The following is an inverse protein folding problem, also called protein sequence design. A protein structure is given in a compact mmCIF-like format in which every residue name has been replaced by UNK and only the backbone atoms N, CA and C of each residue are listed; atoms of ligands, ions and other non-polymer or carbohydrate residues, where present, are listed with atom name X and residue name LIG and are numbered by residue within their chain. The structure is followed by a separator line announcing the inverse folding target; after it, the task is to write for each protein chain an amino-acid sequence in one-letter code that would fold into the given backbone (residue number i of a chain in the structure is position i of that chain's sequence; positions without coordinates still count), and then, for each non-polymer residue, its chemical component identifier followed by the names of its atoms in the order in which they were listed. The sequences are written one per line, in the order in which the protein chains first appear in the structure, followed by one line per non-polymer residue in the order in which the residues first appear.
data_IF_151338247324
#
_entry.id   IF_151338247324
#
_cell.length_a   1.000
_cell.length_b   1.000
_cell.length_c   1.000
_cell.angle_alpha   90.00
_cell.angle_beta   90.00
_cell.angle_gamma   90.00
#
_symmetry.space_group_name_H-M   'P 1'
#
loop_
_entity.id
_entity.type
_entity.pdbx_description
1 polymer ?
#
# COMPACT_ATOMS: atom_id res chain seq x y z
N UNK A 1 -7.61 17.05 -22.44
CA UNK A 1 -7.55 17.75 -23.73
C UNK A 1 -9.21 17.49 -24.21
N UNK A 2 -9.34 18.85 -24.52
CA UNK A 2 -10.67 19.67 -24.87
C UNK A 2 -11.72 18.85 -25.91
N UNK A 3 -10.97 18.68 -27.10
CA UNK A 3 -10.95 18.42 -28.60
C UNK A 3 -11.58 17.07 -28.62
N UNK A 4 -11.10 16.25 -27.63
CA UNK A 4 -12.25 14.86 -27.44
C UNK A 4 -13.11 14.72 -26.73
N UNK A 5 -13.36 15.51 -25.60
CA UNK A 5 -14.48 15.73 -24.63
C UNK A 5 -15.72 16.45 -25.67
N UNK A 6 -15.01 17.39 -26.16
CA UNK A 6 -16.59 17.92 -27.70
C UNK A 6 -16.75 16.66 -28.42
N UNK A 7 -16.24 16.20 -28.97
CA UNK A 7 -16.52 15.47 -30.32
C UNK A 7 -17.29 14.15 -29.30
N UNK A 8 -17.17 13.71 -27.97
CA UNK A 8 -18.24 12.95 -27.41
C UNK A 8 -19.53 13.54 -26.90
N UNK A 9 -19.16 14.79 -27.01
CA UNK A 9 -20.55 15.84 -26.30
C UNK A 9 -21.72 16.26 -27.47
N UNK A 10 -20.89 15.93 -28.85
CA UNK A 10 -21.18 15.68 -30.12
C UNK A 10 -22.13 14.84 -30.90
N UNK A 11 -21.23 13.60 -30.45
CA UNK A 11 -21.37 12.20 -30.94
C UNK A 11 -22.18 11.09 -30.18
N UNK A 12 -22.16 11.26 -28.74
CA UNK A 12 -23.04 10.45 -27.76
C UNK A 12 -24.08 10.89 -27.53
N UNK A 13 -25.20 10.09 -27.47
CA UNK A 13 -26.53 10.16 -26.50
C UNK A 13 -26.40 10.62 -24.91
N UNK A 14 -27.35 10.90 -24.40
CA UNK A 14 -27.21 11.37 -23.28
C UNK A 14 -26.92 10.56 -22.22
N UNK A 15 -27.38 9.24 -22.34
CA UNK A 15 -27.11 8.04 -21.17
C UNK A 15 -26.07 7.42 -21.80
N UNK A 16 -25.11 7.37 -22.72
CA UNK A 16 -24.20 6.98 -23.05
C UNK A 16 -23.50 8.28 -22.07
N UNK A 17 -23.40 9.63 -22.39
CA UNK A 17 -22.70 10.54 -21.69
C UNK A 17 -22.79 10.43 -20.75
N UNK A 18 -24.15 9.89 -19.73
CA UNK A 18 -24.05 9.78 -18.44
C UNK A 18 -22.92 8.62 -17.89
N UNK A 19 -22.80 7.81 -18.58
CA UNK A 19 -22.29 6.45 -18.34
C UNK A 19 -20.70 6.63 -18.25
N UNK A 20 -20.29 7.35 -19.44
CA UNK A 20 -18.78 7.85 -19.77
C UNK A 20 -18.43 8.79 -18.58
N UNK A 21 -19.25 10.14 -18.16
CA UNK A 21 -18.91 10.52 -16.91
C UNK A 21 -18.84 9.91 -16.02
N UNK A 22 -19.47 8.97 -15.58
CA UNK A 22 -19.74 8.02 -14.47
C UNK A 22 -17.73 6.95 -14.42
N UNK A 23 -17.46 6.65 -15.54
CA UNK A 23 -16.30 6.01 -15.98
C UNK A 23 -15.00 6.94 -15.75
N UNK A 24 -15.18 8.36 -16.12
CA UNK A 24 -14.41 8.85 -15.93
C UNK A 24 -14.10 9.58 -14.29
N UNK A 25 -15.03 9.57 -13.88
CA UNK A 25 -14.59 10.20 -12.44
C UNK A 25 -14.92 8.68 -11.41
N UNK A 26 -14.96 7.60 -11.82
CA UNK A 26 -14.71 6.58 -11.18
C UNK A 26 -15.79 6.29 -10.26
N UNK A 27 -17.00 6.01 -10.87
CA UNK A 27 -18.09 5.90 -10.00
C UNK A 27 -19.28 5.29 -10.09
N UNK A 28 -19.08 4.33 -11.21
CA UNK A 28 -19.58 3.43 -11.65
C UNK A 28 -20.10 2.49 -10.45
N UNK A 29 -19.72 1.68 -10.01
CA UNK A 29 -20.42 1.36 -8.67
C UNK A 29 -21.06 1.29 -7.91
N UNK A 30 -21.17 2.87 -7.55
CA UNK A 30 -21.88 3.57 -6.96
C UNK A 30 -23.36 3.69 -7.63
N UNK A 31 -22.96 4.09 -8.60
CA UNK A 31 -24.22 4.57 -9.48
C UNK A 31 -25.15 3.31 -9.79
N UNK A 32 -24.66 2.01 -9.84
CA UNK A 32 -25.38 0.90 -10.26
C UNK A 32 -25.57 0.53 -8.74
N UNK A 33 -24.95 0.98 -7.87
CA UNK A 33 -25.31 0.23 -6.65
C UNK A 33 -24.99 -1.33 -5.64
N UNK A 34 -23.42 -1.56 -6.50
CA UNK A 34 -23.24 -2.82 -6.95
C UNK A 34 -21.75 -2.71 -6.46
N UNK A 35 -21.68 -3.37 -5.17
CA UNK A 35 -19.73 -3.64 -4.67
C UNK A 35 -19.14 -4.03 -5.82
N UNK A 36 -17.82 -4.09 -5.87
CA UNK A 36 -16.78 -4.37 -6.78
C UNK A 36 -16.57 -5.66 -6.80
N UNK A 37 -16.43 -6.78 -5.52
CA UNK A 37 -16.53 -8.11 -5.01
C UNK A 37 -17.36 -8.96 -5.87
N UNK A 38 -18.89 -7.98 -5.78
CA UNK A 38 -20.04 -9.00 -6.81
C UNK A 38 -19.87 -8.69 -8.35
N UNK A 39 -19.11 -7.36 -8.62
CA UNK A 39 -18.90 -7.22 -10.32
C UNK A 39 -17.90 -8.49 -10.40
N UNK A 40 -16.96 -8.45 -9.67
CA UNK A 40 -15.78 -9.58 -10.06
C UNK A 40 -16.39 -10.73 -10.22
N UNK A 41 -17.25 -11.05 -9.10
CA UNK A 41 -17.66 -12.53 -9.12
C UNK A 41 -18.67 -12.88 -10.34
N UNK A 42 -18.93 -12.31 -11.16
CA UNK A 42 -19.66 -12.18 -12.34
C UNK A 42 -18.85 -12.82 -13.32
N UNK A 43 -17.29 -12.37 -13.57
CA UNK A 43 -16.60 -13.08 -14.18
C UNK A 43 -16.09 -14.21 -14.12
N UNK A 44 -16.38 -14.97 -12.87
CA UNK A 44 -16.16 -16.41 -12.49
C UNK A 44 -15.90 -16.45 -10.91
N UNK A 45 -15.72 -18.00 -10.40
CA UNK A 45 -15.78 -17.90 -9.39
C UNK A 45 -13.84 -17.07 -8.72
N UNK A 46 -13.41 -17.40 -9.30
CA UNK A 46 -11.96 -17.38 -9.00
C UNK A 46 -11.00 -15.66 -9.13
N UNK A 47 -12.42 -15.02 -9.81
CA UNK A 47 -12.07 -13.73 -10.46
C UNK A 47 -11.84 -12.54 -9.07
N UNK A 48 -11.85 -12.77 -8.18
CA UNK A 48 -12.13 -12.08 -6.62
C UNK A 48 -10.53 -12.05 -6.12
N UNK A 49 -10.03 -13.63 -5.98
CA UNK A 49 -8.81 -14.31 -5.70
C UNK A 49 -7.40 -13.68 -6.37
N UNK A 50 -7.57 -13.21 -7.84
CA UNK A 50 -7.38 -13.07 -9.08
C UNK A 50 -6.79 -11.46 -8.96
N UNK A 51 -8.50 -10.72 -8.26
CA UNK A 51 -8.03 -9.68 -8.28
C UNK A 51 -7.01 -8.94 -7.53
N UNK A 52 -7.70 -9.77 -6.21
CA UNK A 52 -6.75 -9.61 -4.94
C UNK A 52 -5.24 -9.45 -4.90
N UNK A 53 -5.14 -10.93 -5.74
CA UNK A 53 -3.70 -11.43 -5.57
C UNK A 53 -2.71 -9.96 -6.89
N UNK A 54 -3.01 -9.35 -8.27
CA UNK A 54 -2.48 -8.48 -9.14
C UNK A 54 -3.45 -7.24 -9.61
N UNK A 55 -4.42 -6.94 -8.95
CA UNK A 55 -5.00 -5.89 -9.21
C UNK A 55 -4.81 -5.31 -10.47
N UNK A 56 -4.69 -6.71 -11.38
CA UNK A 56 -4.69 -5.84 -12.51
C UNK A 56 -5.98 -7.12 -13.57
N UNK A 57 -7.25 -6.09 -14.54
CA UNK A 57 -8.17 -6.46 -14.64
C UNK A 57 -7.99 -7.65 -15.97
N UNK A 58 -6.70 -7.62 -16.44
CA UNK A 58 -6.21 -8.78 -18.15
C UNK A 58 -6.26 -9.71 -16.99
N UNK A 59 -4.99 -10.14 -15.84
CA UNK A 59 -4.74 -11.13 -15.24
C UNK A 59 -6.22 -11.56 -14.63
N UNK A 60 -7.59 -10.94 -14.14
CA UNK A 60 -8.34 -11.32 -13.91
C UNK A 60 -9.22 -12.01 -14.95
N UNK A 61 -9.51 -11.52 -16.39
CA UNK A 61 -9.93 -12.04 -17.31
C UNK A 61 -9.32 -13.00 -18.14
N UNK A 62 -7.90 -13.98 -17.54
CA UNK A 62 -6.79 -14.34 -18.34
C UNK A 62 -7.66 -16.12 -18.19
N UNK A 63 -7.75 -16.65 -18.92
CA UNK A 63 -7.97 -17.84 -18.81
C UNK A 63 -7.32 -19.32 -17.98
N UNK A 64 -6.09 -18.53 -17.69
CA UNK A 64 -5.09 -19.74 -16.41
C UNK A 64 -4.24 -18.25 -15.28
N UNK A 65 -4.88 -18.95 -14.28
CA UNK A 65 -3.82 -17.61 -13.52
C UNK A 65 -1.77 -18.30 -14.15
N UNK A 66 -1.23 -16.69 -14.09
CA UNK A 66 -0.05 -16.65 -13.94
C UNK A 66 0.08 -17.13 -12.75
N UNK A 67 1.19 -17.96 -12.62
CA UNK A 67 1.58 -18.01 -10.93
C UNK A 67 3.32 -17.30 -11.17
N UNK A 68 2.83 -15.91 -10.85
CA UNK A 68 4.10 -14.98 -11.15
C UNK A 68 4.49 -14.67 -9.59
N UNK A 69 5.35 -14.50 -9.21
CA UNK A 69 6.31 -14.14 -8.35
C UNK A 69 5.13 -12.78 -8.03
N UNK A 70 5.13 -12.79 -6.92
CA UNK A 70 4.66 -11.39 -5.62
C UNK A 70 5.56 -10.33 -5.84
N UNK A 71 6.61 -10.51 -6.06
CA UNK A 71 7.76 -9.53 -6.01
C UNK A 71 7.57 -8.69 -7.43
N UNK A 72 7.60 -7.37 -7.22
CA UNK A 72 7.18 -6.32 -7.45
C UNK A 72 5.96 -6.29 -8.28
N UNK A 73 4.91 -7.38 -8.50
CA UNK A 73 3.27 -6.92 -8.23
C UNK A 73 2.88 -6.09 -7.63
N UNK A 74 1.60 -5.54 -7.51
CA UNK A 74 0.92 -4.78 -7.26
C UNK A 74 -0.32 -5.23 -6.29
N UNK A 75 -0.48 -6.17 -5.28
CA UNK A 75 -1.30 -6.90 -4.90
C UNK A 75 -1.86 -6.22 -3.63
N UNK A 76 -3.26 -6.71 -3.33
CA UNK A 76 -3.80 -6.00 -1.81
C UNK A 76 -3.82 -6.62 -0.76
N UNK A 77 -2.75 -5.40 0.22
CA UNK A 77 -2.73 -6.58 1.36
C UNK A 77 -3.57 -6.67 2.17
N UNK A 78 -2.76 -7.19 3.36
CA UNK A 78 -4.01 -7.67 4.00
C UNK A 78 -4.76 -7.08 4.82
N UNK A 79 -5.99 -6.74 5.23
CA UNK A 79 -6.62 -5.85 5.93
C UNK A 79 -6.97 -6.32 7.46
N UNK A 80 -7.07 -5.50 8.09
CA UNK A 80 -7.36 -5.68 9.83
C UNK A 80 -8.70 -5.98 9.67
N UNK A 81 -9.60 -7.35 10.37
CA UNK A 81 -10.98 -7.46 10.65
C UNK A 81 -10.97 -6.22 12.03
N UNK A 82 -12.62 -5.55 11.91
CA UNK A 82 -12.81 -4.66 13.43
C UNK A 82 -13.63 -6.21 14.16
N UNK A 83 -13.01 -6.11 15.61
CA UNK A 83 -13.64 -7.21 16.09
C UNK A 83 -15.19 -6.43 16.89
N UNK A 84 -16.16 -7.09 16.97
CA UNK A 84 -17.42 -6.49 17.75
C UNK A 84 -16.83 -6.19 19.24
N UNK A 85 -17.89 -5.30 19.81
CA UNK A 85 -17.25 -4.65 20.96
C UNK A 85 -17.91 -5.86 22.16
N UNK A 86 -18.72 -6.85 22.24
CA UNK A 86 -18.71 -8.16 22.78
C UNK A 86 -18.60 -9.48 22.31
N UNK A 87 -18.33 -10.52 22.87
CA UNK A 87 -17.72 -11.46 22.33
C UNK A 87 -16.34 -11.35 21.01
N UNK A 88 -15.87 -10.57 21.34
CA UNK A 88 -14.41 -10.35 20.86
C UNK A 88 -13.59 -11.67 20.88
N UNK A 89 -13.32 -12.07 22.54
CA UNK A 89 -12.59 -12.76 22.46
C UNK A 89 -12.55 -14.33 21.80
N UNK A 90 -13.96 -14.92 21.78
CA UNK A 90 -14.55 -15.94 20.59
C UNK A 90 -14.62 -15.51 19.68
N UNK A 91 -14.49 -14.53 18.96
CA UNK A 91 -14.22 -14.38 17.05
C UNK A 91 -12.76 -14.45 17.39
N UNK A 92 -11.72 -13.80 18.04
CA UNK A 92 -10.14 -13.33 18.03
C UNK A 92 -9.76 -15.22 18.05
N UNK A 93 -10.37 -15.83 19.20
CA UNK A 93 -9.82 -17.23 19.56
C UNK A 93 -10.08 -18.67 18.36
N UNK A 94 -11.58 -17.97 17.76
CA UNK A 94 -11.56 -18.77 16.32
C UNK A 94 -10.55 -18.62 15.05
N UNK A 95 -10.52 -17.14 15.34
CA UNK A 95 -9.62 -16.89 13.96
C UNK A 95 -8.07 -16.96 14.19
N UNK A 96 -7.50 -16.80 15.32
CA UNK A 96 -6.09 -16.44 15.71
C UNK A 96 -5.59 -17.71 16.79
N UNK A 97 -6.53 -18.43 17.22
CA UNK A 97 -6.11 -19.47 17.99
C UNK A 97 -6.16 -19.22 19.61
N UNK A 98 -5.39 -19.90 20.45
CA UNK A 98 -5.23 -19.36 21.98
C UNK A 98 -3.78 -18.30 22.27
N UNK A 99 -3.11 -18.70 21.31
CA UNK A 99 -1.42 -17.94 21.41
C UNK A 99 -1.77 -16.87 20.16
N UNK A 100 -1.04 -15.84 20.18
CA UNK A 100 -1.30 -14.51 19.06
C UNK A 100 -0.59 -13.43 19.65
N UNK A 101 -0.09 -13.09 18.62
CA UNK A 101 0.49 -11.41 18.69
C UNK A 101 -0.17 -10.08 19.08
N UNK A 102 0.02 -9.46 19.55
CA UNK A 102 -0.95 -7.94 20.01
C UNK A 102 0.62 -6.82 19.46
N UNK A 103 0.11 -6.54 18.43
CA UNK A 103 0.94 -5.39 18.14
C UNK A 103 0.23 -4.35 18.09
N UNK A 104 1.23 -2.90 18.29
CA UNK A 104 0.82 -1.67 18.38
C UNK A 104 0.01 -1.19 17.10
N UNK A 105 -1.12 -0.56 16.28
CA UNK A 105 -1.82 -0.36 15.64
C UNK A 105 -1.32 1.24 15.10
N UNK A 106 -0.31 1.73 14.10
CA UNK A 106 0.25 2.55 14.22
C UNK A 106 -0.96 3.74 13.28
N UNK A 107 -0.98 4.96 12.84
CA UNK A 107 -1.86 5.99 12.51
C UNK A 107 -1.06 6.23 11.48
N UNK A 108 -0.49 5.80 10.68
CA UNK A 108 0.55 6.53 9.59
C UNK A 108 -0.22 6.22 7.64
N UNK A 109 0.84 6.36 7.06
CA UNK A 109 0.43 5.74 5.51
C UNK A 109 0.69 4.16 5.06
N UNK A 110 -0.02 3.79 5.26
CA UNK A 110 0.09 1.94 4.46
C UNK A 110 0.57 2.14 3.67
N UNK A 111 1.84 1.73 3.00
CA UNK A 111 2.34 1.29 1.84
C UNK A 111 3.26 -0.63 1.55
N UNK A 112 2.81 -0.83 0.80
CA UNK A 112 3.53 -2.20 -0.06
C UNK A 112 5.25 -1.69 -0.69
N UNK A 113 6.09 -2.17 0.36
CA UNK A 113 7.15 -1.82 -0.68
C UNK A 113 8.24 -3.03 -1.11
N UNK A 114 8.71 -3.04 -2.45
CA UNK A 114 9.38 -4.09 -2.95
C UNK A 114 11.06 -3.79 -3.21
N UNK A 115 11.68 -4.40 -2.52
CA UNK A 115 13.23 -4.18 -3.07
C UNK A 115 13.31 -5.46 -3.80
N UNK A 116 14.16 -5.15 -5.22
CA UNK A 116 14.26 -6.47 -6.38
C UNK A 116 15.79 -5.81 -6.43
N UNK A 117 16.23 -6.86 -6.96
CA UNK A 117 17.98 -7.07 -7.46
C UNK A 117 18.67 -6.02 -6.84
N UNK A 118 18.71 -6.21 -5.16
CA UNK A 118 19.41 -4.89 -4.61
C UNK A 118 18.87 -3.60 -4.17
N UNK A 119 18.89 -2.83 -5.08
CA UNK A 119 18.69 -1.68 -5.62
C UNK A 119 17.63 -1.20 -6.22
N UNK A 120 17.04 -1.88 -7.24
CA UNK A 120 15.45 -1.50 -7.41
C UNK A 120 14.58 -1.73 -6.31
N UNK A 121 13.42 -0.49 -6.59
CA UNK A 121 12.03 -0.57 -5.17
C UNK A 121 10.98 -0.22 -6.13
N UNK A 122 10.03 -0.63 -5.29
CA UNK A 122 8.82 -0.84 -6.22
C UNK A 122 8.05 -0.06 -4.48
N UNK A 123 6.76 1.09 -4.93
CA UNK A 123 5.96 1.55 -3.68
C UNK A 123 4.75 1.27 -4.60
N UNK A 124 3.63 0.29 -3.55
CA UNK A 124 2.46 1.07 -3.80
C UNK A 124 1.57 1.06 -2.44
N UNK A 125 1.12 2.15 -2.75
CA UNK A 125 0.25 2.22 -1.54
C UNK A 125 -1.21 1.10 -1.01
N UNK A 126 -1.72 1.19 0.31
CA UNK A 126 -2.86 0.01 1.10
C UNK A 126 -4.12 -0.11 -0.63
N UNK A 127 -4.12 1.05 -1.68
CA UNK A 127 -5.03 0.90 -2.39
C UNK A 127 -4.36 1.00 -4.24
N UNK A 128 -3.61 0.49 -4.44
CA UNK A 128 -2.70 0.06 -5.42
C UNK A 128 -2.30 0.54 -5.81
N UNK A 129 -2.08 2.16 -5.91
CA UNK A 129 -1.82 3.19 -6.50
C UNK A 129 0.03 3.55 -6.00
N UNK A 130 0.81 3.34 -7.62
CA UNK A 130 1.94 3.46 -7.83
C UNK A 130 2.45 4.44 -7.20
N UNK A 131 3.40 5.18 -6.23
CA UNK A 131 4.24 5.98 -5.49
C UNK A 131 6.00 5.99 -5.99
N UNK A 132 6.16 4.84 -6.71
CA UNK A 132 7.54 4.14 -6.87
C UNK A 132 8.42 5.94 -7.41
N UNK A 133 7.98 6.77 -8.28
CA UNK A 133 8.63 8.41 -8.50
C UNK A 133 8.63 8.88 -7.16
N UNK A 134 7.29 9.10 -6.02
CA UNK A 134 7.73 10.14 -5.05
C UNK A 134 8.47 9.69 -3.98
N UNK A 135 8.17 7.89 -3.77
CA UNK A 135 9.40 7.19 -2.44
C UNK A 135 10.80 6.69 -3.16
N UNK A 136 10.66 6.99 -4.12
CA UNK A 136 12.17 6.62 -5.39
C UNK A 136 12.30 5.09 -5.57
N UNK A 137 12.75 4.94 -7.10
CA UNK A 137 12.58 3.88 -7.49
C UNK A 137 14.44 3.53 -7.53
N UNK A 138 15.19 3.88 -6.88
CA UNK A 138 16.28 3.37 -6.65
C UNK A 138 17.28 3.46 -5.33
N UNK A 139 17.97 2.59 -4.90
CA UNK A 139 18.85 3.04 -4.28
C UNK A 139 19.80 4.64 -3.93
N UNK A 140 20.24 5.18 -5.51
CA UNK A 140 20.61 5.90 -5.43
C UNK A 140 19.86 7.19 -5.28
N UNK A 141 18.83 7.25 -5.18
CA UNK A 141 17.97 8.25 -4.97
C UNK A 141 18.03 8.61 -3.79
N UNK A 142 19.30 9.27 -2.73
CA UNK A 142 19.50 9.45 -1.30
C UNK A 142 18.48 10.24 -0.99
N UNK A 143 18.08 11.34 -1.78
CA UNK A 143 16.83 12.43 -1.09
C UNK A 143 15.62 11.68 -1.13
N UNK A 144 15.49 10.17 -1.98
CA UNK A 144 14.03 9.96 -1.64
C UNK A 144 14.04 8.87 -0.74
N UNK A 145 13.21 8.26 0.11
CA UNK A 145 13.07 6.91 1.04
C UNK A 145 13.93 5.76 0.58
N UNK A 146 13.41 5.44 -0.48
CA UNK A 146 14.67 4.09 -0.75
C UNK A 146 15.81 4.13 -0.88
N UNK A 147 16.46 5.63 -0.75
CA UNK A 147 18.20 5.85 -0.74
C UNK A 147 17.97 5.82 0.86
N UNK A 148 17.19 6.31 1.22
CA UNK A 148 17.88 6.75 2.78
C UNK A 148 17.54 5.33 3.55
N UNK A 149 16.43 4.51 3.16
CA UNK A 149 16.24 3.12 3.90
C UNK A 149 17.68 2.02 3.43
N UNK A 150 17.99 1.97 2.20
CA UNK A 150 19.01 1.37 1.55
C UNK A 150 19.61 0.56 2.83
N UNK A 151 20.44 1.38 3.46
CA UNK A 151 21.65 0.81 4.50
C UNK A 151 20.78 0.33 5.59
N UNK A 152 19.55 0.37 5.68
CA UNK A 152 19.85 -0.72 7.14
C UNK A 152 19.18 -1.72 6.16
N UNK A 153 18.95 -2.33 5.50
CA UNK A 153 18.67 -3.80 4.87
C UNK A 153 20.27 -4.54 4.93
N UNK A 154 20.13 -5.37 5.47
CA UNK A 154 20.83 -5.96 5.50
C UNK A 154 21.83 -6.75 4.15
N UNK A 155 22.81 -6.88 4.16
CA UNK A 155 23.77 -7.32 2.81
C UNK A 155 23.27 -8.09 1.97
N UNK A 156 22.61 -9.36 2.84
CA UNK A 156 22.36 -10.28 2.34
C UNK A 156 20.55 -10.25 1.98
N UNK A 157 20.34 -9.38 1.78
CA UNK A 157 18.59 -9.41 1.54
C UNK A 157 19.06 -8.39 0.10
N UNK A 158 18.88 -9.24 -0.78
CA UNK A 158 18.85 -8.93 -2.39
C UNK A 158 17.06 -8.46 -2.85
N UNK A 159 16.00 -9.73 -2.64
CA UNK A 159 15.04 -8.78 -2.82
C UNK A 159 14.14 -9.24 -1.72
N UNK A 160 12.85 -8.65 -1.06
CA UNK A 160 12.21 -8.59 -0.13
C UNK A 160 10.65 -7.41 -0.60
N UNK A 161 9.75 -8.20 -0.14
CA UNK A 161 8.50 -7.57 -0.12
C UNK A 161 8.32 -7.43 1.45
N UNK A 162 7.69 -5.71 2.02
CA UNK A 162 7.45 -5.40 3.15
C UNK A 162 6.01 -4.55 3.37
N UNK A 163 5.42 -5.33 4.10
CA UNK A 163 3.88 -4.53 4.77
C UNK A 163 4.41 -3.49 5.61
N UNK A 164 4.15 -2.16 5.65
CA UNK A 164 4.93 -1.38 6.26
C UNK A 164 3.77 0.31 6.37
N UNK A 165 4.08 0.59 7.40
CA UNK A 165 3.55 2.12 7.93
C UNK A 165 4.52 2.88 7.82
N UNK A 166 4.21 3.89 6.93
CA UNK A 166 4.98 5.20 7.58
C UNK A 166 4.60 6.07 8.25
N UNK A 167 5.39 6.58 8.87
CA UNK A 167 5.31 7.34 10.26
C UNK A 167 6.34 8.17 10.11
N UNK A 168 5.81 9.39 10.62
CA UNK A 168 6.37 10.88 10.83
C UNK A 168 7.00 10.55 11.99
N UNK A 169 8.55 11.24 12.02
CA UNK A 169 9.07 11.50 13.14
C UNK A 169 9.67 13.10 13.68
N UNK A 170 8.83 13.20 14.53
CA UNK A 170 9.67 14.49 15.51
C UNK A 170 10.42 14.63 16.05
N UNK A 171 11.95 14.96 15.33
CA UNK A 171 12.91 15.23 15.92
C UNK A 171 13.50 16.18 16.87
N UNK A 172 12.43 16.77 17.25
CA UNK A 172 12.51 18.01 18.59
C UNK A 172 11.80 17.29 19.57
N UNK A 173 10.54 17.04 19.65
CA UNK A 173 9.84 16.04 20.41
C UNK A 173 9.88 14.91 20.66
N UNK A 174 10.78 14.25 19.83
CA UNK A 174 11.00 12.63 20.03
C UNK A 174 10.15 11.68 20.08
N UNK A 175 9.29 11.80 19.56
CA UNK A 175 7.81 11.33 19.10
C UNK A 175 7.40 11.03 17.72
N UNK A 176 6.88 9.77 17.47
CA UNK A 176 5.95 9.73 16.13
C UNK A 176 4.69 10.73 16.30
N UNK A 177 4.64 11.02 14.67
CA UNK A 177 3.58 11.77 14.62
C UNK A 177 2.40 11.30 13.96
N UNK A 178 1.17 11.76 14.22
CA UNK A 178 -0.25 10.37 13.62
C UNK A 178 -0.40 11.77 12.38
N UNK A 179 -0.43 10.34 11.71
CA UNK A 179 -1.60 11.13 10.41
C UNK A 179 -2.23 12.44 10.67
N UNK A 180 -1.91 13.70 9.83
CA UNK A 180 -2.49 15.17 9.60
C UNK A 180 -1.95 15.94 10.92
N UNK A 181 -0.15 15.60 11.65
CA UNK A 181 -0.37 16.23 12.98
C UNK A 181 0.67 17.71 12.37
N UNK A 182 -0.07 18.75 12.59
CA UNK A 182 0.49 19.88 12.20
C UNK A 182 1.23 19.78 13.67
N UNK A 183 2.75 19.81 13.38
CA UNK A 183 3.78 20.41 14.51
C UNK A 183 3.71 21.75 14.64
N UNK A 184 3.30 22.30 15.66
CA UNK A 184 3.29 23.80 16.32
C UNK A 184 4.92 23.81 16.07
N UNK A 185 5.56 23.65 15.90
CA UNK A 185 7.27 23.46 16.03
C UNK A 185 8.13 23.87 14.27
N UNK A 186 6.65 23.78 13.16
CA UNK A 186 7.39 23.91 11.76
C UNK A 186 6.27 24.77 11.32
N UNK A 187 6.05 25.80 12.07
CA UNK A 187 4.91 26.87 11.54
C UNK A 187 3.37 26.75 11.06
N UNK A 188 2.57 25.69 12.13
CA UNK A 188 1.54 24.91 11.42
C UNK A 188 1.49 24.49 10.34
N UNK A 189 2.84 24.15 9.45
CA UNK A 189 1.94 23.44 7.93
C UNK A 189 1.98 22.24 8.13
N UNK A 190 0.85 21.42 6.89
CA UNK A 190 0.46 19.83 7.05
C UNK A 190 1.97 19.04 6.20
N UNK A 191 2.47 18.10 7.15
CA UNK A 191 3.49 17.20 6.30
C UNK A 191 3.05 16.21 5.52
N UNK A 192 3.70 16.25 4.36
CA UNK A 192 3.22 15.11 3.56
C UNK A 192 4.08 14.15 3.48
N UNK A 193 4.04 12.69 3.77
CA UNK A 193 4.80 11.78 3.69
C UNK A 193 5.73 11.67 2.51
N UNK A 194 5.27 12.17 1.44
CA UNK A 194 6.60 12.35 0.34
C UNK A 194 6.94 13.68 -0.03
N UNK A 195 6.80 14.67 0.49
CA UNK A 195 7.18 15.99 0.51
C UNK A 195 7.89 16.39 1.88
N UNK A 196 9.04 15.85 2.44
CA UNK A 196 9.76 16.60 3.61
C UNK A 196 10.83 17.46 3.16
N UNK A 197 10.54 18.78 4.02
CA UNK A 197 11.85 19.46 3.56
C UNK A 197 12.89 18.94 3.91
N UNK A 198 14.43 19.03 3.65
CA UNK A 198 15.36 18.86 4.49
C UNK A 198 15.77 19.98 5.85
N UNK A 199 15.08 21.15 5.75
CA UNK A 199 15.17 21.84 6.74
C UNK A 199 14.17 21.53 8.14
N UNK A 200 13.45 20.78 7.71
CA UNK A 200 12.00 20.29 8.65
C UNK A 200 12.40 20.02 9.67
N UNK A 201 12.05 19.81 10.92
CA UNK A 201 12.50 19.06 12.04
C UNK A 201 11.77 17.32 12.03
N UNK A 202 11.45 17.25 10.91
CA UNK A 202 10.34 15.76 10.95
C UNK A 202 11.44 15.04 9.94
N UNK A 203 11.37 13.81 10.37
CA UNK A 203 11.68 12.40 9.33
C UNK A 203 11.00 11.82 8.76
N UNK A 204 11.12 10.69 8.33
CA UNK A 204 10.52 9.48 7.59
C UNK A 204 10.99 8.51 8.59
N UNK A 205 9.55 7.94 9.77
CA UNK A 205 10.31 6.59 10.08
C UNK A 205 9.60 5.45 9.46
N UNK A 206 10.13 4.71 8.56
CA UNK A 206 9.69 3.08 8.45
C UNK A 206 9.07 2.48 9.89
N UNK A 207 7.75 2.01 9.95
CA UNK A 207 7.72 1.10 10.74
C UNK A 207 6.72 -0.13 9.65
N UNK A 208 8.15 -1.19 10.26
CA UNK A 208 7.62 -2.54 9.67
C UNK A 208 6.21 -3.12 10.32
N UNK A 209 5.24 -3.36 9.44
CA UNK A 209 4.50 -4.47 10.18
C UNK A 209 4.18 -5.54 10.22
N UNK A 210 4.63 -6.31 11.47
CA UNK A 210 4.81 -7.84 11.09
C UNK A 210 4.40 -9.24 10.19
N UNK A 211 2.74 -8.66 9.76
CA UNK A 211 1.15 -9.10 9.37
C UNK A 211 1.61 -9.38 8.20
N UNK A 212 2.51 -9.19 7.29
CA UNK A 212 2.20 -8.96 5.71
C UNK A 212 3.54 -9.70 5.23
N UNK A 213 3.74 -11.00 4.80
CA UNK A 213 4.07 -11.73 3.82
C UNK A 213 5.93 -10.95 3.82
N UNK A 214 6.75 -12.22 4.79
CA UNK A 214 7.81 -11.41 4.17
C UNK A 214 8.14 -13.12 3.10
N UNK A 215 8.52 -12.74 2.15
CA UNK A 215 9.18 -13.62 1.35
C UNK A 215 10.29 -13.37 1.00
N UNK A 216 11.49 -13.41 2.18
CA UNK A 216 12.68 -12.85 2.38
C UNK A 216 13.62 -13.98 1.39
N UNK A 217 14.10 -14.11 -0.04
CA UNK A 217 14.60 -14.89 -0.40
C UNK A 217 15.96 -14.77 0.46
N UNK A 218 16.78 -14.64 1.30
CA UNK A 218 17.99 -14.97 2.32
C UNK A 218 18.71 -16.46 2.35
N UNK A 219 19.71 -16.79 1.39
CA UNK A 219 20.34 -17.90 1.76
C UNK A 219 20.63 -17.40 3.33
N UNK A 220 20.40 -17.89 4.48
CA UNK A 220 21.21 -17.71 5.45
C UNK A 220 19.98 -18.37 6.57
N UNK A 221 20.93 -19.40 7.81
CA UNK A 221 20.39 -19.96 8.79
C UNK A 221 20.17 -18.39 9.91
N UNK A 222 19.67 -18.32 10.21
CA UNK A 222 18.60 -17.55 11.54
C UNK A 222 17.79 -16.85 11.58
N UNK A 223 16.49 -17.61 12.23
CA UNK A 223 15.13 -16.82 12.77
C UNK A 223 16.04 -15.67 13.61
N UNK A 224 14.56 -14.73 13.74
CA UNK A 224 14.82 -13.82 14.65
C UNK A 224 15.49 -12.35 13.25
N UNK A 225 14.09 -11.47 12.91
CA UNK A 225 14.79 -9.89 12.97
C UNK A 225 13.36 -9.23 13.07
N UNK A 226 13.38 -8.42 14.01
CA UNK A 226 12.78 -7.35 14.46
C UNK A 226 13.96 -6.31 14.14
N UNK A 227 12.92 -5.13 13.28
CA UNK A 227 13.72 -3.96 13.05
C UNK A 227 12.74 -2.85 13.86
N UNK A 228 13.78 -2.20 14.71
CA UNK A 228 12.96 -1.04 15.54
C UNK A 228 14.44 -0.36 14.85
N UNK A 229 14.17 0.72 14.65
CA UNK A 229 15.32 1.38 13.37
C UNK A 229 15.74 2.10 14.75
N UNK A 230 17.03 2.16 15.65
CA UNK A 230 17.53 3.38 16.23
C UNK A 230 18.26 4.65 15.69
#
# INVERSE_FOLDING_TARGET
DSDGLQYLFKNCSKDELFWLFNVMIKNVESTIGVATNVILSWLGPEAVDRWNAARDLSEVAAPSASAESPLGANFRPMLLARLPKEGWWEVLKENSGEEFFVETKYDGEHVLLHKIARDQYKWYTRNGKDFTKDYGGSSSLTDLVSGRIHSFFRSSVNDCILDCELMLWDKKLKKLCRRQFKSQNSENRSHSFRHIDPSDHVQLGEIEILEGLKLCRAKSKNKNVFFLVH
#
